data_IF_176003995391
#
_entry.id   IF_176003995391
#
_cell.length_a   1.000
_cell.length_b   1.000
_cell.length_c   1.000
_cell.angle_alpha   90.00
_cell.angle_beta   90.00
_cell.angle_gamma   90.00
#
_symmetry.space_group_name_H-M   'P 1'
#
loop_
_entity.id
_entity.type
_entity.pdbx_description
1 polymer ?
#
# COMPACT_ATOMS: atom_id res chain seq x y z
N UNK A 1 -20.23 -27.68 -36.43
CA UNK A 1 -18.81 -27.01 -36.05
C UNK A 1 -18.99 -25.81 -35.02
N UNK A 2 -18.47 -26.22 -33.83
CA UNK A 2 -18.55 -25.57 -32.61
C UNK A 2 -17.61 -24.34 -32.46
N UNK A 3 -18.45 -23.27 -32.59
CA UNK A 3 -17.77 -21.77 -32.36
C UNK A 3 -17.28 -21.46 -30.93
N UNK A 4 -15.82 -21.99 -30.73
CA UNK A 4 -15.59 -21.49 -29.19
C UNK A 4 -15.63 -19.80 -28.84
N UNK A 5 -16.68 -19.18 -28.67
CA UNK A 5 -16.50 -18.11 -28.08
C UNK A 5 -15.75 -17.39 -26.95
N UNK A 6 -14.17 -16.90 -28.07
CA UNK A 6 -13.19 -16.41 -27.05
C UNK A 6 -13.57 -15.84 -25.79
N UNK A 7 -13.45 -16.43 -24.60
CA UNK A 7 -14.20 -15.41 -23.22
C UNK A 7 -13.79 -14.16 -23.55
N UNK A 8 -14.28 -13.37 -22.89
CA UNK A 8 -13.87 -12.02 -23.31
C UNK A 8 -12.49 -11.45 -21.96
N UNK A 9 -11.46 -11.31 -22.17
CA UNK A 9 -10.36 -11.23 -21.17
C UNK A 9 -10.98 -10.55 -19.91
N UNK A 10 -10.87 -11.16 -18.73
CA UNK A 10 -11.24 -11.00 -17.68
C UNK A 10 -9.95 -9.37 -17.44
N UNK A 11 -10.82 -8.25 -17.08
CA UNK A 11 -9.73 -6.88 -17.33
C UNK A 11 -8.74 -7.38 -16.07
N UNK A 12 -7.59 -7.40 -16.10
CA UNK A 12 -6.77 -7.91 -15.66
C UNK A 12 -6.90 -6.58 -14.08
N UNK A 13 -6.66 -7.36 -13.04
CA UNK A 13 -6.94 -6.38 -11.87
C UNK A 13 -5.70 -5.16 -12.07
N UNK A 14 -5.66 -3.80 -11.70
CA UNK A 14 -5.05 -2.85 -12.07
C UNK A 14 -3.76 -2.96 -10.63
N UNK A 15 -2.72 -3.81 -11.26
CA UNK A 15 -1.92 -3.57 -10.49
C UNK A 15 -0.96 -2.18 -9.68
N UNK A 16 -1.71 -1.60 -8.40
CA UNK A 16 -0.96 -0.24 -8.30
C UNK A 16 0.13 -0.39 -8.13
N UNK A 17 0.84 -1.40 -7.16
CA UNK A 17 1.65 -1.07 -6.69
C UNK A 17 2.98 -2.64 -6.99
N UNK A 18 4.12 -2.39 -7.70
CA UNK A 18 5.00 -3.50 -8.16
C UNK A 18 6.17 -3.27 -7.34
N UNK A 19 6.68 -2.32 -6.49
CA UNK A 19 7.88 -2.15 -5.48
C UNK A 19 7.06 -1.86 -4.11
N UNK A 20 7.29 -2.65 -3.17
CA UNK A 20 7.01 -1.71 -1.63
C UNK A 20 8.78 -2.10 -1.11
N UNK A 21 8.45 -0.93 -0.01
CA UNK A 21 9.46 -1.41 0.72
C UNK A 21 8.81 -0.76 2.23
N UNK A 22 9.22 -1.66 3.38
CA UNK A 22 7.94 -1.74 4.56
C UNK A 22 9.02 -1.06 5.73
N UNK A 23 8.29 0.06 6.44
CA UNK A 23 9.78 0.52 7.27
C UNK A 23 8.02 0.69 8.86
N UNK A 24 7.10 -0.14 8.42
CA UNK A 24 6.55 -0.24 9.48
C UNK A 24 7.00 -0.15 11.03
N UNK A 25 8.24 -1.26 11.24
CA UNK A 25 8.85 -1.22 12.58
C UNK A 25 9.39 0.19 13.80
N UNK A 26 8.93 1.15 12.60
CA UNK A 26 9.49 2.39 13.43
C UNK A 26 8.77 2.93 13.83
N UNK A 27 9.01 3.66 14.69
CA UNK A 27 7.89 4.49 15.57
C UNK A 27 7.20 5.62 14.70
N UNK A 28 6.05 6.36 15.07
CA UNK A 28 5.02 7.22 14.61
C UNK A 28 5.84 8.37 14.85
N UNK A 29 6.14 9.47 13.93
CA UNK A 29 5.39 9.32 12.48
C UNK A 29 6.18 8.90 11.54
N UNK A 30 7.41 7.95 11.69
CA UNK A 30 8.61 7.60 10.93
C UNK A 30 7.67 6.11 10.38
N UNK A 31 6.89 5.59 10.91
CA UNK A 31 6.53 4.57 10.21
C UNK A 31 5.36 4.52 9.11
N UNK A 32 6.18 3.72 8.28
CA UNK A 32 5.60 4.11 6.59
C UNK A 32 6.22 2.21 5.59
N UNK A 33 4.85 2.45 5.05
CA UNK A 33 5.40 1.57 3.57
C UNK A 33 5.00 2.72 2.53
N UNK A 34 6.64 2.45 1.61
CA UNK A 34 6.40 2.96 0.68
C UNK A 34 5.92 2.09 -0.91
N UNK A 35 5.04 2.11 -1.40
CA UNK A 35 4.43 1.54 -2.37
C UNK A 35 4.48 1.98 -3.01
N UNK A 36 5.19 1.15 -4.42
CA UNK A 36 6.01 2.59 -5.59
C UNK A 36 5.24 1.43 -7.01
N UNK A 37 5.45 2.45 -8.09
CA UNK A 37 4.89 1.62 -9.03
C UNK A 37 6.55 2.13 -10.20
N UNK A 38 6.44 1.04 -10.99
CA UNK A 38 7.25 1.26 -12.43
C UNK A 38 6.57 1.35 -13.88
N UNK A 39 5.54 0.83 -13.31
CA UNK A 39 4.19 0.75 -14.92
C UNK A 39 3.38 2.21 -15.11
N UNK A 40 2.91 2.59 -16.18
CA UNK A 40 2.10 3.43 -16.83
C UNK A 40 0.84 3.18 -15.59
N UNK A 41 0.86 4.90 -15.40
CA UNK A 41 -0.46 5.20 -13.98
C UNK A 41 -1.55 4.96 -15.01
N UNK A 42 -2.57 4.16 -14.61
CA UNK A 42 -3.71 4.01 -14.93
C UNK A 42 -4.88 5.27 -14.16
N UNK A 43 -4.18 6.23 -14.48
CA UNK A 43 -5.21 7.35 -13.69
C UNK A 43 -6.26 7.17 -13.10
N UNK A 44 -7.96 6.30 -14.03
CA UNK A 44 -9.49 6.79 -13.61
C UNK A 44 -9.00 5.70 -12.79
N UNK A 45 -8.45 4.44 -12.77
CA UNK A 45 -8.27 3.20 -12.07
C UNK A 45 -7.41 3.61 -10.38
N UNK A 46 -6.34 4.11 -10.82
CA UNK A 46 -5.29 4.55 -9.24
C UNK A 46 -6.33 5.73 -8.76
N UNK A 47 -6.99 6.86 -9.50
CA UNK A 47 -8.03 7.82 -7.88
C UNK A 47 -8.96 7.27 -7.99
N UNK A 48 -9.66 5.92 -8.37
CA UNK A 48 -10.82 5.89 -7.58
C UNK A 48 -10.12 4.51 -6.66
N UNK A 49 -9.31 4.22 -6.86
CA UNK A 49 -8.75 3.25 -5.83
C UNK A 49 -7.87 4.33 -4.21
N UNK A 50 -7.45 5.20 -5.05
CA UNK A 50 -7.07 6.58 -3.73
C UNK A 50 -8.04 7.01 -3.01
N UNK A 51 -8.74 7.40 -3.64
CA UNK A 51 -10.30 8.18 -3.34
C UNK A 51 -10.62 7.36 -2.32
N UNK A 52 -11.09 6.25 -2.48
CA UNK A 52 -11.74 5.31 -1.80
C UNK A 52 -10.68 4.88 -0.76
N UNK A 53 -9.58 5.08 -0.56
CA UNK A 53 -8.41 4.21 0.30
C UNK A 53 -8.32 5.60 1.20
N UNK A 54 -8.19 6.98 0.83
CA UNK A 54 -7.91 8.41 1.34
C UNK A 54 -8.93 9.01 1.79
N UNK A 55 -10.49 8.12 1.19
CA UNK A 55 -11.45 8.88 1.82
C UNK A 55 -11.68 10.37 0.88
N UNK A 56 -11.19 10.64 -0.09
CA UNK A 56 -10.50 11.62 -1.10
C UNK A 56 -11.73 11.83 -1.69
N UNK A 57 -12.80 13.03 -2.47
CA UNK A 57 -13.22 12.61 -3.02
C UNK A 57 -12.85 12.79 -4.68
N UNK A 58 -13.74 11.68 -5.68
CA UNK A 58 -12.82 10.93 -6.81
C UNK A 58 -12.50 12.31 -7.59
N UNK A 59 -13.46 13.44 -7.71
CA UNK A 59 -12.66 14.16 -8.92
C UNK A 59 -11.72 14.95 -8.11
N UNK A 60 -12.00 15.50 -6.44
CA UNK A 60 -10.43 16.04 -6.02
C UNK A 60 -9.38 14.83 -6.29
N UNK A 61 -9.49 14.11 -6.36
CA UNK A 61 -8.21 12.52 -6.17
C UNK A 61 -7.60 12.96 -7.14
N UNK A 62 -8.47 13.25 -8.80
CA UNK A 62 -8.19 13.06 -9.76
C UNK A 62 -7.56 14.09 -10.41
N UNK A 63 -7.72 15.05 -9.67
CA UNK A 63 -7.00 16.79 -9.65
C UNK A 63 -6.12 16.98 -9.23
N UNK A 64 -5.85 16.15 -8.12
CA UNK A 64 -4.38 16.05 -7.28
C UNK A 64 -3.72 15.07 -8.04
N UNK A 65 -4.10 14.22 -8.53
CA UNK A 65 -3.26 12.77 -8.86
C UNK A 65 -2.57 13.85 -10.92
N UNK A 66 -3.10 14.88 -11.03
CA UNK A 66 -2.82 15.01 -12.47
C UNK A 66 -2.08 16.59 -12.21
N UNK A 67 -2.38 16.73 -11.06
CA UNK A 67 -2.12 18.62 -10.99
C UNK A 67 -1.14 18.79 -9.90
N UNK A 68 -1.22 17.97 -8.86
CA UNK A 68 -0.30 18.08 -7.47
C UNK A 68 -1.43 18.86 -6.57
N UNK A 69 -0.81 19.03 -4.90
CA UNK A 69 -1.50 19.41 -4.13
C UNK A 69 -1.60 19.06 -2.90
N UNK A 70 -2.60 19.69 -2.06
CA UNK A 70 -3.25 19.17 -1.49
C UNK A 70 -4.63 19.31 -0.90
N UNK A 71 -5.10 17.61 -0.21
CA UNK A 71 -6.32 17.95 0.29
C UNK A 71 -6.34 18.19 1.58
N UNK A 72 -7.06 19.10 2.15
CA UNK A 72 -7.19 19.17 3.75
C UNK A 72 -8.46 18.78 4.18
N UNK A 73 -8.46 17.52 4.78
CA UNK A 73 -9.62 17.13 5.56
C UNK A 73 -10.82 18.31 6.27
N UNK A 74 -12.15 17.95 5.92
CA UNK A 74 -12.72 19.25 6.50
C UNK A 74 -13.01 18.97 8.00
N UNK A 75 -13.30 19.96 8.87
CA UNK A 75 -13.92 19.81 9.81
C UNK A 75 -15.18 18.67 10.25
N UNK A 76 -15.32 17.91 10.66
CA UNK A 76 -16.19 17.27 11.59
C UNK A 76 -17.02 17.62 12.89
N UNK A 77 -17.91 18.09 13.15
CA UNK A 77 -18.40 19.03 14.44
C UNK A 77 -17.47 20.10 14.95
N UNK A 78 -16.60 20.45 14.00
CA UNK A 78 -16.13 21.97 14.75
C UNK A 78 -14.35 21.48 15.18
N UNK A 79 -14.60 19.97 15.60
CA UNK A 79 -12.84 19.58 15.49
C UNK A 79 -12.24 19.12 14.11
N UNK A 80 -11.22 19.74 13.81
CA UNK A 80 -10.12 19.11 13.18
C UNK A 80 -9.74 17.85 12.78
N UNK A 81 -10.17 17.09 12.40
CA UNK A 81 -10.14 15.39 12.34
C UNK A 81 -10.12 14.70 11.54
N UNK A 82 -9.22 15.16 10.71
CA UNK A 82 -7.58 14.71 9.85
C UNK A 82 -6.42 15.83 9.13
N UNK A 83 -5.72 15.35 9.49
CA UNK A 83 -4.43 16.38 8.31
C UNK A 83 -4.68 16.55 7.17
N UNK A 84 -3.81 16.24 6.44
CA UNK A 84 -4.15 16.13 4.91
C UNK A 84 -3.63 15.35 3.85
N UNK A 85 -4.08 14.89 2.92
CA UNK A 85 -3.53 14.53 2.20
C UNK A 85 -3.03 14.86 1.04
N UNK A 86 -1.52 14.75 0.64
CA UNK A 86 -0.79 15.53 -0.62
C UNK A 86 -0.72 14.87 -1.57
N UNK A 87 -0.42 15.32 -2.64
CA UNK A 87 0.12 14.96 -4.05
C UNK A 87 1.40 15.88 -4.53
N UNK A 88 2.57 15.28 -4.72
CA UNK A 88 3.42 16.26 -4.96
C UNK A 88 3.88 15.20 -5.93
N UNK A 89 4.11 16.38 -7.59
CA UNK A 89 4.29 16.33 -8.46
C UNK A 89 5.97 17.37 -8.77
N UNK A 90 7.34 16.82 -9.28
CA UNK A 90 8.32 17.60 -8.92
C UNK A 90 8.00 18.02 -10.71
N UNK A 91 7.81 19.40 -10.75
CA UNK A 91 8.12 20.46 -12.02
C UNK A 91 8.82 20.52 -13.53
N UNK A 92 9.81 19.79 -12.58
CA UNK A 92 11.28 19.58 -13.62
C UNK A 92 10.78 17.89 -14.18
N UNK A 93 10.42 17.21 -13.28
CA UNK A 93 10.21 15.50 -13.41
C UNK A 93 11.18 14.81 -13.05
N UNK A 94 12.48 15.26 -12.33
CA UNK A 94 13.08 14.72 -11.58
C UNK A 94 13.12 13.94 -10.69
N UNK A 95 11.98 13.69 -9.71
CA UNK A 95 11.17 12.45 -8.74
C UNK A 95 10.33 12.31 -9.77
N UNK A 96 9.89 10.67 -9.02
CA UNK A 96 8.69 10.54 -9.06
C UNK A 96 7.75 11.27 -8.44
N UNK A 97 6.39 11.29 -9.03
CA UNK A 97 5.37 11.73 -8.60
C UNK A 97 4.68 11.18 -6.81
N UNK A 98 4.91 11.48 -6.25
CA UNK A 98 4.53 11.22 -4.72
C UNK A 98 3.38 11.58 -3.83
N UNK A 99 2.95 11.25 -3.38
CA UNK A 99 0.87 10.68 -2.33
C UNK A 99 1.69 10.58 -0.87
N UNK A 100 1.22 11.64 0.46
CA UNK A 100 1.49 11.14 1.22
C UNK A 100 0.01 11.76 2.22
N UNK A 101 0.41 11.50 3.15
CA UNK A 101 -0.71 12.21 4.36
C UNK A 101 0.25 12.78 5.52
N UNK A 102 -0.55 13.81 6.28
CA UNK A 102 -0.16 14.42 7.49
C UNK A 102 -0.75 14.00 8.51
N UNK A 103 -0.58 13.62 9.68
CA UNK A 103 -1.38 13.64 10.53
C UNK A 103 -1.84 15.05 11.34
N UNK A 104 -2.59 15.20 12.21
CA UNK A 104 -3.27 16.29 12.64
C UNK A 104 -1.68 17.45 13.34
N UNK A 105 -0.91 16.58 13.98
CA UNK A 105 0.24 16.82 14.48
C UNK A 105 1.50 17.76 13.46
N UNK A 106 1.25 17.21 12.21
CA UNK A 106 2.82 16.98 11.27
C UNK A 106 1.74 18.33 10.29
N UNK A 107 0.23 18.11 10.37
CA UNK A 107 -0.21 19.13 9.64
C UNK A 107 -0.03 20.72 9.78
N UNK A 108 -0.53 20.44 11.52
CA UNK A 108 -0.48 21.76 12.28
C UNK A 108 1.31 22.31 12.11
N UNK A 109 1.98 21.53 12.35
CA UNK A 109 3.29 22.15 12.12
C UNK A 109 3.96 22.78 10.37
N UNK A 110 3.02 21.96 9.55
CA UNK A 110 3.17 22.33 8.00
C UNK A 110 2.64 23.89 8.01
N UNK A 111 1.00 24.09 8.81
CA UNK A 111 0.47 25.35 8.58
C UNK A 111 1.51 26.30 9.25
N UNK A 112 2.19 26.09 10.40
CA UNK A 112 2.75 27.00 10.91
C UNK A 112 4.28 27.27 9.95
N UNK A 113 4.86 26.32 9.53
CA UNK A 113 6.06 26.45 8.95
C UNK A 113 5.77 27.31 7.31
N UNK A 114 4.45 27.28 6.64
CA UNK A 114 3.65 27.88 5.95
C UNK A 114 3.77 29.67 5.70
N UNK A 115 3.11 29.58 7.28
CA UNK A 115 2.77 30.98 7.64
C UNK A 115 4.40 31.86 8.45
N UNK A 116 5.01 30.86 8.59
CA UNK A 116 6.53 31.53 9.28
C UNK A 116 7.52 31.65 7.95
N UNK A 117 7.46 31.12 7.19
CA UNK A 117 8.05 31.18 5.83
C UNK A 117 7.35 31.93 5.07
N UNK A 118 6.28 31.97 4.53
CA UNK A 118 5.76 32.71 3.52
C UNK A 118 5.29 31.62 2.46
N UNK A 119 5.59 29.86 2.59
CA UNK A 119 5.69 28.86 1.85
C UNK A 119 4.28 28.49 1.74
N UNK A 120 4.04 27.95 0.25
CA UNK A 120 3.09 27.15 0.28
C UNK A 120 2.95 25.74 0.90
N UNK A 121 1.30 25.81 1.25
CA UNK A 121 1.15 24.84 2.27
C UNK A 121 1.66 23.31 1.54
N UNK A 122 1.03 23.32 -0.16
CA UNK A 122 2.06 22.01 -0.44
C UNK A 122 3.81 21.79 -0.24
N UNK A 123 4.23 22.49 -0.21
CA UNK A 123 5.82 23.09 -0.29
C UNK A 123 6.09 22.54 1.39
N UNK A 124 5.12 23.20 2.49
CA UNK A 124 5.87 23.17 4.05
C UNK A 124 5.42 21.65 4.63
N UNK A 125 4.43 20.85 3.47
CA UNK A 125 3.97 19.73 3.94
C UNK A 125 4.68 18.46 3.41
N UNK A 126 5.13 19.11 2.23
CA UNK A 126 6.72 17.66 2.01
C UNK A 126 7.78 18.24 2.52
N UNK A 127 7.90 19.15 3.14
CA UNK A 127 8.90 19.73 4.18
C UNK A 127 9.21 18.76 5.34
N UNK A 128 8.01 18.81 5.81
CA UNK A 128 7.67 18.05 6.91
C UNK A 128 7.48 16.81 6.94
N UNK A 129 6.91 16.24 5.72
CA UNK A 129 6.47 15.09 5.55
C UNK A 129 8.02 13.97 5.75
N UNK A 130 8.75 14.44 4.45
CA UNK A 130 10.11 14.24 4.26
C UNK A 130 11.01 14.07 5.49
N UNK A 131 10.87 15.10 6.64
CA UNK A 131 11.86 15.20 7.51
C UNK A 131 11.17 14.06 8.72
N UNK A 132 9.85 13.46 8.80
CA UNK A 132 9.32 12.59 9.80
C UNK A 132 9.93 11.20 9.29
N UNK A 133 10.27 11.25 7.75
CA UNK A 133 10.91 9.60 7.35
C UNK A 133 11.69 9.44 8.52
N UNK A 134 11.96 7.46 8.03
CA UNK A 134 13.27 7.10 8.79
C UNK A 134 14.49 7.45 7.86
N UNK A 135 15.76 7.39 8.69
CA UNK A 135 17.23 8.01 7.93
C UNK A 135 16.72 6.84 6.48
N UNK A 136 16.99 5.63 6.72
CA UNK A 136 17.00 4.43 5.93
C UNK A 136 16.25 4.70 4.70
N UNK A 137 14.99 5.23 4.99
CA UNK A 137 14.39 5.54 3.65
C UNK A 137 14.63 7.12 2.62
N UNK A 138 15.16 8.01 3.96
CA UNK A 138 15.74 9.07 3.24
C UNK A 138 16.62 9.02 2.58
N UNK A 139 17.62 7.70 2.66
CA UNK A 139 18.78 7.33 2.16
C UNK A 139 18.68 6.92 0.88
N UNK A 140 17.75 5.81 0.65
CA UNK A 140 17.15 5.39 -0.83
C UNK A 140 16.53 6.55 -1.62
N UNK A 141 15.24 7.26 -1.06
CA UNK A 141 14.88 8.47 -1.58
C UNK A 141 15.88 9.21 -2.42
N UNK A 142 17.24 9.80 -1.68
CA UNK A 142 18.09 9.99 -2.96
C UNK A 142 18.96 9.29 -4.02
N UNK A 143 18.31 7.91 -3.79
CA UNK A 143 19.11 7.41 -4.81
C UNK A 143 17.74 6.88 -5.89
N UNK A 144 18.53 6.70 -7.04
CA UNK A 144 17.74 6.70 -7.96
C UNK A 144 16.77 5.25 -8.13
N UNK A 145 15.61 5.30 -8.28
CA UNK A 145 14.94 3.92 -8.26
C UNK A 145 14.77 3.62 -6.78
N UNK A 146 14.81 4.42 -5.66
CA UNK A 146 15.41 3.89 -4.73
C UNK A 146 16.51 2.81 -4.37
N UNK A 147 17.22 2.68 -4.95
CA UNK A 147 18.48 2.05 -4.86
C UNK A 147 18.29 0.34 -5.60
N UNK A 148 17.00 0.43 -6.19
CA UNK A 148 16.78 -0.74 -6.38
C UNK A 148 17.67 -1.77 -7.67
N UNK A 149 18.58 -2.99 -7.31
CA UNK A 149 18.89 -3.71 -8.18
C UNK A 149 17.80 -4.76 -9.13
N UNK A 150 17.65 -4.17 -10.54
CA UNK A 150 17.40 -4.43 -11.46
C UNK A 150 17.62 -5.76 -11.98
N UNK A 151 18.76 -6.51 -11.53
CA UNK A 151 19.50 -7.47 -11.77
C UNK A 151 18.59 -8.44 -10.41
N UNK A 152 18.23 -8.56 -9.53
CA UNK A 152 17.43 -9.06 -8.45
C UNK A 152 15.89 -8.73 -8.61
N UNK A 153 15.53 -8.10 -9.55
CA UNK A 153 14.03 -7.89 -9.71
C UNK A 153 12.96 -8.75 -10.60
N UNK A 154 12.08 -8.74 -10.23
CA UNK A 154 11.03 -9.64 -11.06
C UNK A 154 11.20 -9.01 -12.19
N UNK A 155 11.36 -9.90 -13.37
CA UNK A 155 11.56 -9.55 -15.08
C UNK A 155 10.16 -8.87 -15.04
N UNK A 156 8.70 -8.75 -14.40
CA UNK A 156 7.53 -7.54 -14.76
C UNK A 156 8.04 -6.74 -13.88
N UNK A 157 8.80 -6.01 -12.96
CA UNK A 157 8.70 -5.09 -12.19
C UNK A 157 10.38 -4.22 -13.57
N UNK A 158 11.10 -5.05 -13.77
CA UNK A 158 12.19 -4.48 -14.34
C UNK A 158 11.48 -4.12 -15.96
N UNK A 159 10.97 -4.69 -16.60
CA UNK A 159 10.17 -4.08 -17.50
C UNK A 159 10.12 -3.32 -17.25
N UNK A 160 9.11 -2.40 -16.50
CA UNK A 160 8.45 -0.98 -16.21
C UNK A 160 9.24 -0.21 -16.75
N UNK A 161 10.86 -0.33 -16.07
CA UNK A 161 11.80 0.89 -15.98
C UNK A 161 11.75 1.69 -15.23
N UNK A 162 12.30 2.97 -15.00
CA UNK A 162 12.06 3.71 -13.60
C UNK A 162 10.39 3.77 -13.13
N UNK A 163 10.62 4.05 -11.87
CA UNK A 163 9.51 4.32 -10.45
C UNK A 163 9.25 5.78 -10.85
N UNK A 164 7.86 5.73 -11.63
CA UNK A 164 7.09 7.00 -11.93
C UNK A 164 6.63 7.15 -10.71
N UNK A 165 5.53 6.76 -9.46
CA UNK A 165 5.20 7.44 -8.65
C UNK A 165 5.30 6.09 -7.49
N UNK A 166 5.25 6.49 -6.41
CA UNK A 166 5.44 6.18 -4.72
C UNK A 166 3.82 7.06 -4.11
N UNK A 167 3.39 5.91 -3.08
CA UNK A 167 2.55 6.26 -2.46
C UNK A 167 2.77 6.02 -0.79
N UNK A 168 3.45 6.58 0.08
CA UNK A 168 3.92 6.65 1.29
C UNK A 168 3.04 6.39 1.97
N UNK A 169 2.55 5.26 2.77
CA UNK A 169 1.47 4.61 3.69
C UNK A 169 1.80 4.33 4.83
N UNK A 170 1.32 5.30 5.62
CA UNK A 170 1.47 5.17 6.94
C UNK A 170 0.50 4.17 7.70
N UNK A 171 0.85 3.15 8.30
CA UNK A 171 0.09 2.00 9.09
C UNK A 171 -1.01 2.91 10.14
N UNK A 172 -0.85 3.60 10.59
CA UNK A 172 -1.81 4.14 11.35
C UNK A 172 -2.58 5.51 10.88
N UNK A 173 -2.51 5.71 10.02
CA UNK A 173 -3.29 6.56 9.11
C UNK A 173 -4.36 5.58 9.45
N UNK A 174 -5.65 6.25 9.75
CA UNK A 174 -7.17 5.89 9.41
C UNK A 174 -7.73 5.43 7.91
N UNK A 175 -7.24 5.78 7.21
CA UNK A 175 -7.56 6.35 5.75
C UNK A 175 -6.44 4.64 4.99
N UNK A 176 -5.49 4.04 5.47
CA UNK A 176 -5.21 2.96 5.12
C UNK A 176 -6.32 1.46 4.78
N UNK A 177 -5.96 1.52 3.33
CA UNK A 177 -6.84 0.43 2.70
C UNK A 177 -6.27 -0.82 2.60
N UNK A 178 -6.80 -2.17 2.03
CA UNK A 178 -6.52 -3.47 2.18
C UNK A 178 -5.00 -3.68 1.00
N UNK A 179 -3.99 -3.66 1.50
CA UNK A 179 -3.22 -4.97 0.63
C UNK A 179 -3.16 -5.91 0.96
N UNK A 180 -3.47 -6.63 -0.23
CA UNK A 180 -3.59 -8.11 -0.56
C UNK A 180 -2.60 -8.62 -0.67
N UNK A 181 -1.78 -9.50 -0.29
CA UNK A 181 -0.68 -10.52 -0.56
C UNK A 181 -1.70 -11.59 -1.21
N UNK A 182 -0.96 -11.71 -2.49
CA UNK A 182 -1.76 -12.92 -3.14
C UNK A 182 -0.98 -14.19 -3.45
N UNK A 183 -1.26 -15.58 -3.42
CA UNK A 183 -0.35 -16.13 -3.62
C UNK A 183 0.86 -16.55 -4.28
N UNK A 184 1.02 -16.24 -5.35
CA UNK A 184 1.51 -16.02 -6.70
C UNK A 184 2.87 -14.68 -6.90
N UNK A 185 2.26 -14.16 -5.28
CA UNK A 185 3.77 -13.09 -4.93
C UNK A 185 3.02 -11.60 -5.08
N UNK A 186 1.86 -11.24 -5.74
CA UNK A 186 1.35 -10.09 -6.03
C UNK A 186 0.67 -9.28 -5.18
N UNK A 187 0.83 -8.23 -5.05
CA UNK A 187 -0.13 -6.89 -4.04
C UNK A 187 -0.81 -6.39 -4.98
N UNK A 188 -2.49 -6.66 -4.76
CA UNK A 188 -3.27 -6.25 -4.78
C UNK A 188 -4.07 -5.49 -4.17
N UNK A 189 -4.29 -4.14 -3.95
CA UNK A 189 -4.97 -3.50 -3.26
C UNK A 189 -6.41 -3.32 -4.38
N UNK A 190 -7.45 -3.47 -3.12
CA UNK A 190 -8.79 -3.45 -3.35
C UNK A 190 -9.59 -1.85 -3.05
N UNK A 191 -10.03 -1.01 -3.53
CA UNK A 191 -10.52 -0.22 -2.80
C UNK A 191 -12.02 -0.29 -2.06
N UNK A 192 -12.91 -0.78 -2.56
CA UNK A 192 -14.21 -1.35 -1.58
C UNK A 192 -14.60 -2.65 -1.06
N UNK A 193 -15.62 -2.81 -0.77
CA UNK A 193 -16.00 -3.84 0.19
C UNK A 193 -16.37 -4.96 -0.86
N UNK A 194 -16.93 -4.51 -2.06
CA UNK A 194 -17.45 -5.19 -2.71
C UNK A 194 -16.20 -5.68 -4.18
N UNK A 195 -15.58 -4.61 -4.25
CA UNK A 195 -14.62 -5.38 -4.92
C UNK A 195 -13.30 -6.29 -4.44
N UNK A 196 -13.57 -5.68 -3.33
CA UNK A 196 -12.95 -7.10 -2.30
C UNK A 196 -13.39 -8.26 -2.23
N UNK A 197 -14.85 -8.16 -1.92
CA UNK A 197 -15.28 -9.61 -2.21
C UNK A 197 -15.46 -9.83 -3.58
N UNK A 198 -15.67 -9.52 -4.84
CA UNK A 198 -15.56 -10.18 -6.20
C UNK A 198 -13.85 -10.76 -6.17
N UNK A 199 -13.24 -9.70 -6.22
CA UNK A 199 -11.42 -10.65 -6.25
C UNK A 199 -11.73 -11.91 -5.57
N UNK A 200 -12.01 -11.48 -4.25
CA UNK A 200 -11.70 -13.14 -3.06
C UNK A 200 -12.56 -13.94 -3.34
N UNK A 201 -13.81 -13.81 -3.90
CA UNK A 201 -14.80 -14.76 -4.35
C UNK A 201 -15.29 -15.39 -2.94
N UNK A 202 -15.84 -14.30 -2.40
CA UNK A 202 -16.82 -14.12 -1.15
C UNK A 202 -17.92 -12.91 -1.09
N UNK A 203 -18.45 -12.95 -0.10
CA UNK A 203 -19.90 -12.19 -0.05
C UNK A 203 -19.39 -11.19 0.27
N UNK A 204 -20.16 -9.95 0.42
CA UNK A 204 -19.45 -9.06 1.05
C UNK A 204 -20.31 -8.73 2.18
N UNK A 205 -20.52 -9.37 3.11
CA UNK A 205 -20.58 -9.49 4.55
C UNK A 205 -19.58 -10.19 4.91
N UNK A 206 -19.22 -11.64 3.75
CA UNK A 206 -18.04 -12.31 4.84
C UNK A 206 -16.45 -11.25 4.39
N UNK A 207 -16.48 -10.85 3.43
CA UNK A 207 -15.91 -9.62 3.36
C UNK A 207 -15.80 -8.81 4.64
N UNK A 208 -16.86 -7.58 4.84
CA UNK A 208 -17.23 -6.77 6.10
C UNK A 208 -16.80 -8.11 7.63
N UNK A 209 -16.81 -8.88 8.16
CA UNK A 209 -16.47 -9.54 8.84
C UNK A 209 -15.24 -9.95 9.13
N UNK A 210 -14.88 -10.02 8.15
CA UNK A 210 -13.11 -10.64 7.21
C UNK A 210 -12.11 -9.42 8.48
N UNK A 211 -12.75 -8.20 7.27
CA UNK A 211 -12.17 -6.79 7.50
C UNK A 211 -12.22 -6.29 8.75
N UNK A 212 -13.48 -6.49 9.36
CA UNK A 212 -13.38 -5.29 10.51
C UNK A 212 -13.21 -6.26 11.90
N UNK A 213 -13.00 -7.97 11.86
CA UNK A 213 -12.66 -8.89 13.28
C UNK A 213 -11.35 -9.42 12.84
N UNK A 214 -10.94 -9.48 11.48
CA UNK A 214 -9.78 -10.49 11.37
C UNK A 214 -9.90 -11.94 11.48
N UNK A 215 -8.82 -12.79 11.30
CA UNK A 215 -9.48 -14.06 11.46
C UNK A 215 -8.84 -14.78 9.72
N UNK A 216 -9.50 -15.93 9.42
CA UNK A 216 -9.37 -16.49 8.59
C UNK A 216 -10.45 -17.25 7.94
N UNK A 217 -10.57 -17.08 6.63
CA UNK A 217 -11.64 -17.48 5.66
C UNK A 217 -11.07 -18.58 4.93
N UNK A 218 -11.93 -19.95 4.73
CA UNK A 218 -11.79 -20.54 3.39
C UNK A 218 -12.20 -20.45 2.24
N UNK A 219 -11.40 -20.14 1.01
CA UNK A 219 -11.91 -20.20 -0.24
C UNK A 219 -11.65 -20.90 -1.18
N UNK A 220 -12.70 -21.47 -1.69
CA UNK A 220 -12.24 -22.55 -2.66
C UNK A 220 -10.89 -23.57 -2.93
N UNK A 221 -10.66 -24.07 -1.46
CA UNK A 221 -9.98 -24.53 -0.97
C UNK A 221 -8.41 -23.67 -0.87
N UNK A 222 -8.56 -22.93 -0.88
CA UNK A 222 -7.07 -21.23 -0.52
C UNK A 222 -7.60 -20.93 0.98
N UNK A 223 -6.84 -20.04 1.54
CA UNK A 223 -7.33 -19.47 2.69
C UNK A 223 -7.13 -17.72 2.24
N UNK A 224 -7.61 -16.81 2.86
CA UNK A 224 -7.77 -15.82 3.19
C UNK A 224 -7.46 -15.20 4.37
N UNK A 225 -6.83 -14.89 5.07
CA UNK A 225 -6.43 -14.26 6.05
C UNK A 225 -6.02 -13.00 6.15
N UNK A 226 -6.99 -12.62 7.05
CA UNK A 226 -6.29 -11.52 7.86
C UNK A 226 -6.22 -10.74 9.07
N UNK A 227 -5.14 -9.60 9.28
CA UNK A 227 -5.26 -9.83 10.85
C UNK A 227 -5.14 -7.95 10.74
N UNK A 228 -5.63 -8.10 11.84
CA UNK A 228 -5.78 -6.30 12.48
C UNK A 228 -4.27 -6.07 13.22
N UNK A 229 -3.64 -4.96 12.22
CA UNK A 229 -2.34 -4.63 12.93
C UNK A 229 -2.56 -3.33 13.02
N UNK A 230 -2.36 -2.61 14.37
CA UNK A 230 -2.93 -1.10 14.78
C UNK A 230 -4.37 -0.56 14.41
N UNK A 231 -4.76 -1.36 14.30
CA UNK A 231 -6.35 -1.13 14.08
C UNK A 231 -6.62 -0.56 12.27
N UNK A 232 -6.05 -1.68 11.53
CA UNK A 232 -5.73 -1.78 10.57
C UNK A 232 -5.92 -3.60 9.64
N UNK A 233 -6.53 -3.54 8.94
CA UNK A 233 -6.93 -4.84 7.75
C UNK A 233 -5.74 -5.39 7.12
N UNK A 234 -4.62 -6.13 7.63
CA UNK A 234 -4.14 -6.41 6.92
C UNK A 234 -4.06 -8.11 6.28
N UNK A 235 -4.12 -8.04 4.80
CA UNK A 235 -4.56 -9.32 4.12
C UNK A 235 -3.74 -10.20 3.14
N UNK A 236 -3.83 -11.31 3.44
CA UNK A 236 -2.97 -12.60 2.84
C UNK A 236 -3.92 -13.38 2.19
N UNK A 237 -3.52 -14.17 0.87
CA UNK A 237 -4.08 -15.17 0.53
C UNK A 237 -2.90 -16.15 0.81
N UNK A 238 -3.20 -17.36 1.21
CA UNK A 238 -2.49 -18.90 0.73
C UNK A 238 -3.22 -19.81 0.08
N UNK A 239 -2.50 -20.80 -0.53
CA UNK A 239 -2.59 -21.94 -0.95
C UNK A 239 -3.10 -22.81 0.13
N UNK A 240 -3.59 -24.17 -0.56
CA UNK A 240 -4.14 -25.42 0.77
C UNK A 240 -2.57 -25.75 1.29
N UNK A 241 -1.11 -25.22 0.29
CA UNK A 241 -0.35 -26.43 0.91
C UNK A 241 0.23 -25.07 2.10
N UNK A 242 0.08 -23.60 1.71
CA UNK A 242 1.08 -23.08 2.85
C UNK A 242 0.28 -23.61 3.91
N UNK A 243 -1.57 -23.01 3.99
CA UNK A 243 -2.49 -23.39 4.72
C UNK A 243 -1.97 -24.72 5.81
N UNK A 244 -1.36 -26.00 4.83
CA UNK A 244 -1.19 -26.99 5.99
C UNK A 244 -0.14 -27.10 6.17
N UNK A 245 0.87 -26.53 5.73
CA UNK A 245 2.52 -26.29 6.18
C UNK A 245 2.01 -24.98 8.15
N UNK A 246 1.05 -24.43 7.37
CA UNK A 246 1.05 -23.09 8.71
C UNK A 246 -0.16 -24.30 10.18
N UNK A 247 -0.90 -25.19 9.57
CA UNK A 247 -1.26 -25.96 10.68
C UNK A 247 -0.53 -26.34 11.16
N UNK A 248 1.00 -27.76 10.54
CA UNK A 248 1.95 -28.44 10.86
C UNK A 248 2.60 -27.46 11.88
N UNK A 249 2.84 -26.34 11.62
CA UNK A 249 3.92 -25.58 12.37
C UNK A 249 3.26 -24.51 13.56
N UNK A 250 2.01 -24.52 13.42
CA UNK A 250 0.95 -23.98 14.87
C UNK A 250 0.95 -25.41 15.60
N UNK A 251 1.01 -26.54 15.45
CA UNK A 251 1.04 -28.07 16.02
C UNK A 251 2.31 -28.05 16.64
N UNK A 252 3.22 -28.25 15.94
CA UNK A 252 4.43 -28.35 16.68
C UNK A 252 5.08 -27.36 17.99
N UNK A 253 4.75 -26.13 17.02
CA UNK A 253 5.39 -24.68 17.96
C UNK A 253 3.95 -24.70 19.19
N UNK A 254 3.17 -24.92 19.22
CA UNK A 254 1.77 -24.29 19.61
C UNK A 254 1.96 -22.76 19.31
N UNK A 255 1.89 -22.41 18.20
CA UNK A 255 1.87 -21.19 18.04
C UNK A 255 0.47 -20.83 17.82
N UNK A 256 0.02 -19.53 17.75
CA UNK A 256 -1.32 -19.15 16.56
C UNK A 256 -1.62 -19.58 15.41
N UNK A 257 -2.83 -20.16 14.32
CA UNK A 257 -2.74 -20.17 13.24
C UNK A 257 -2.43 -18.97 12.77
N UNK A 258 -2.74 -17.38 12.76
CA UNK A 258 -2.06 -16.52 11.82
C UNK A 258 -0.51 -15.95 12.23
N UNK A 259 -0.19 -16.74 13.57
CA UNK A 259 1.58 -16.59 13.20
C UNK A 259 2.47 -17.26 12.24
N UNK A 260 1.67 -18.81 12.56
CA UNK A 260 2.35 -19.51 12.04
C UNK A 260 1.85 -19.26 10.10
N UNK A 261 0.77 -18.75 9.64
CA UNK A 261 0.62 -18.03 8.74
C UNK A 261 1.50 -17.16 8.31
N UNK A 262 1.70 -16.42 9.06
CA UNK A 262 2.89 -15.47 8.70
C UNK A 262 4.21 -15.71 9.07
N UNK A 263 4.69 -16.39 9.85
CA UNK A 263 6.51 -17.53 9.28
C UNK A 263 5.81 -18.09 7.63
N UNK A 264 5.01 -18.83 7.92
CA UNK A 264 5.14 -19.60 6.29
C UNK A 264 5.16 -18.16 5.06
N UNK A 265 4.28 -17.49 5.29
CA UNK A 265 4.35 -16.24 4.08
C UNK A 265 6.09 -15.15 3.76
N UNK A 266 6.62 -15.10 5.42
CA UNK A 266 7.89 -14.31 5.56
C UNK A 266 9.03 -15.44 4.96
N UNK A 267 8.73 -17.03 4.76
CA UNK A 267 9.79 -18.20 4.22
C UNK A 267 9.57 -18.29 3.33
N UNK A 268 8.45 -18.16 2.15
CA UNK A 268 8.02 -18.16 0.86
C UNK A 268 8.62 -17.27 0.00
N UNK A 269 9.68 -17.29 -0.88
CA UNK A 269 10.01 -16.13 -1.60
C UNK A 269 9.42 -15.58 -2.49
N UNK A 270 8.18 -16.74 -2.64
CA UNK A 270 7.04 -16.19 -3.70
C UNK A 270 6.31 -15.41 -3.48
N UNK A 271 5.30 -15.51 -1.95
CA UNK A 271 4.87 -14.22 -1.34
C UNK A 271 5.43 -13.46 -0.71
N UNK A 272 6.85 -13.40 -0.50
CA UNK A 272 7.27 -12.01 -0.22
C UNK A 272 8.14 -11.38 -1.85
N UNK A 273 7.71 -11.91 -2.44
CA UNK A 273 8.16 -10.97 -3.78
C UNK A 273 7.99 -9.67 -4.25
N UNK A 274 6.67 -9.83 -4.05
CA UNK A 274 6.04 -8.27 -4.19
C UNK A 274 6.70 -7.18 -2.82
N UNK A 275 7.35 -8.04 -1.64
CA UNK A 275 7.69 -7.05 -0.37
C UNK A 275 8.96 -7.13 0.18
N UNK A 276 9.74 -7.72 -1.37
CA UNK A 276 11.10 -7.70 -1.01
C UNK A 276 12.07 -6.98 -1.02
N UNK A 277 13.04 -6.55 -0.54
CA UNK A 277 13.04 -7.57 0.79
C UNK A 277 14.50 -6.66 1.53
N UNK A 278 14.52 -6.77 2.93
CA UNK A 278 15.20 -6.29 3.91
C UNK A 278 16.55 -6.73 4.19
N UNK A 279 17.14 -7.94 3.19
CA UNK A 279 18.29 -8.61 3.57
C UNK A 279 19.37 -8.57 2.72
N UNK A 280 19.62 -7.76 1.62
CA UNK A 280 21.10 -7.81 0.42
C UNK A 280 21.78 -6.64 1.38
N UNK A 281 21.23 -5.81 1.94
CA UNK A 281 22.09 -4.77 2.47
C UNK A 281 22.90 -5.02 3.90
N UNK A 282 22.57 -5.87 4.66
CA UNK A 282 23.02 -5.95 5.97
C UNK A 282 24.51 -6.62 6.14
N UNK A 283 25.33 -6.36 5.26
CA UNK A 283 26.29 -7.36 4.82
C UNK A 283 27.19 -6.58 4.14
N UNK A 284 27.64 -5.53 3.90
CA UNK A 284 28.84 -4.75 3.69
C UNK A 284 28.69 -3.10 3.72
#
# INVERSE_FOLDING_TARGET
MFKIKKKADKPKPTILYNVIEDYSEFDAPGNVTACAMTQQEDLPGHAKVLSESYEVPLETMTTLLTEGGVYVYPQIGGLLTGGLFACFIDPIGGTPKQTFVLDLMQFAEAEQLARARSLALPDAAFQIFTRTLPEELKGKLAQKNLGLDYRTLDRAVAKGGDIKYIDFRKDWSPHFKRLCIMPDGRLVETGGLEEFAQLHGITPAQAKALVEQGGTLEVNSEILACQIVNGQPAVARFTAKNYLKAKELAAAKGLHIMDALSEVAYSDPVMMRALARKELSGGR
#
